data_IF_099519783834
#
_entry.id   IF_099519783834
#
_cell.length_a   1.000
_cell.length_b   1.000
_cell.length_c   1.000
_cell.angle_alpha   90.00
_cell.angle_beta   90.00
_cell.angle_gamma   90.00
#
_symmetry.space_group_name_H-M   'P 1'
#
loop_
_entity.id
_entity.type
_entity.pdbx_description
1 polymer ?
#
# COMPACT_ATOMS: atom_id res chain seq x y z
N UNK A 1 -29.43 -68.17 73.24
CA UNK A 1 -28.81 -67.49 72.07
C UNK A 1 -28.29 -68.03 71.57
N UNK A 2 -28.33 -68.60 70.05
CA UNK A 2 -27.47 -68.95 69.26
C UNK A 2 -26.87 -68.00 68.50
N UNK A 3 -25.26 -67.50 68.51
CA UNK A 3 -24.73 -66.63 68.01
C UNK A 3 -24.26 -67.40 66.69
N UNK A 4 -24.43 -67.00 65.15
CA UNK A 4 -24.18 -67.29 63.82
C UNK A 4 -23.38 -66.75 63.55
N UNK A 5 -21.61 -66.60 64.19
CA UNK A 5 -20.59 -65.87 63.70
C UNK A 5 -19.44 -66.51 62.58
N UNK A 6 -20.47 -67.05 61.91
CA UNK A 6 -19.28 -67.76 60.47
C UNK A 6 -19.92 -67.18 59.07
N UNK A 7 -20.26 -66.48 59.36
CA UNK A 7 -21.01 -66.24 57.36
C UNK A 7 -20.22 -65.03 57.16
N UNK A 8 -19.38 -64.62 57.70
CA UNK A 8 -19.03 -62.42 56.86
C UNK A 8 -17.21 -63.39 56.83
N UNK A 9 -16.61 -64.13 56.58
CA UNK A 9 -15.14 -63.86 56.21
C UNK A 9 -14.86 -64.39 54.72
N UNK A 10 -15.85 -64.41 54.23
CA UNK A 10 -15.89 -64.61 52.24
C UNK A 10 -16.72 -63.66 51.36
N UNK A 11 -17.44 -62.73 51.89
CA UNK A 11 -18.05 -61.34 51.20
C UNK A 11 -17.16 -60.20 50.92
N UNK A 12 -16.60 -59.87 51.83
CA UNK A 12 -15.36 -58.66 51.44
C UNK A 12 -14.44 -59.31 50.59
N UNK A 13 -13.51 -60.01 51.05
CA UNK A 13 -13.02 -60.42 49.33
C UNK A 13 -13.29 -60.76 48.23
N UNK A 14 -14.76 -61.10 47.93
CA UNK A 14 -15.50 -61.34 46.67
C UNK A 14 -15.64 -60.08 46.37
N UNK A 15 -16.40 -59.02 46.44
CA UNK A 15 -16.64 -57.65 46.52
C UNK A 15 -15.63 -56.82 46.40
N UNK A 16 -14.11 -56.82 46.77
CA UNK A 16 -13.12 -56.66 46.60
C UNK A 16 -12.89 -56.62 45.28
N UNK A 17 -12.70 -58.03 44.50
CA UNK A 17 -12.39 -58.61 43.89
C UNK A 17 -13.04 -58.23 41.99
N UNK A 18 -14.81 -58.22 42.75
CA UNK A 18 -16.06 -57.44 41.97
C UNK A 18 -15.41 -55.93 41.62
N UNK A 19 -14.85 -55.03 42.46
CA UNK A 19 -14.80 -53.70 42.55
C UNK A 19 -13.60 -53.54 42.26
N UNK A 20 -12.59 -54.21 42.11
CA UNK A 20 -11.24 -54.09 41.24
C UNK A 20 -11.39 -54.57 39.25
N UNK A 21 -12.21 -55.69 39.55
CA UNK A 21 -12.91 -56.14 38.20
C UNK A 21 -13.46 -54.92 37.35
N UNK A 22 -14.34 -54.40 38.25
CA UNK A 22 -14.90 -52.96 37.07
C UNK A 22 -14.17 -51.89 37.01
N UNK A 23 -13.44 -51.71 38.14
CA UNK A 23 -11.96 -50.54 37.94
C UNK A 23 -11.17 -51.18 36.59
N UNK A 24 -10.83 -51.90 36.66
CA UNK A 24 -9.63 -52.61 35.20
C UNK A 24 -10.79 -52.64 34.05
N UNK A 25 -11.88 -52.91 34.32
CA UNK A 25 -13.31 -53.02 32.99
C UNK A 25 -12.99 -51.29 32.39
N UNK A 26 -13.30 -50.29 33.65
CA UNK A 26 -13.41 -48.84 33.24
C UNK A 26 -12.02 -48.20 32.59
N UNK A 27 -11.09 -48.68 33.53
CA UNK A 27 -10.13 -48.24 32.77
C UNK A 27 -9.64 -48.79 31.26
N UNK A 28 -9.45 -50.04 30.95
CA UNK A 28 -9.37 -50.59 30.04
C UNK A 28 -10.75 -50.06 28.58
N UNK A 29 -11.57 -49.53 28.99
CA UNK A 29 -12.42 -48.68 28.18
C UNK A 29 -12.36 -47.62 28.34
N UNK A 30 -11.62 -46.69 29.45
CA UNK A 30 -11.73 -45.22 28.90
C UNK A 30 -9.75 -45.11 28.35
N UNK A 31 -8.98 -45.48 28.65
CA UNK A 31 -7.76 -45.70 28.09
C UNK A 31 -7.69 -45.15 26.54
N UNK A 32 -8.10 -45.98 25.86
CA UNK A 32 -8.40 -45.83 24.39
C UNK A 32 -8.68 -44.36 23.93
N UNK A 33 -10.19 -44.02 24.73
CA UNK A 33 -10.89 -42.46 23.97
C UNK A 33 -9.10 -41.68 24.56
N UNK A 34 -8.74 -41.74 25.95
CA UNK A 34 -8.28 -40.65 26.67
C UNK A 34 -6.63 -40.30 25.65
N UNK A 35 -6.20 -41.88 25.43
CA UNK A 35 -4.99 -41.97 24.42
C UNK A 35 -5.67 -41.59 23.04
N UNK A 36 -6.57 -41.37 22.56
CA UNK A 36 -6.91 -40.58 20.96
C UNK A 36 -7.02 -39.78 21.67
N UNK A 37 -8.10 -39.10 22.32
CA UNK A 37 -7.82 -37.65 22.80
C UNK A 37 -6.61 -36.92 22.57
N UNK A 38 -5.83 -37.21 23.44
CA UNK A 38 -4.21 -36.47 23.84
C UNK A 38 -3.67 -37.02 22.18
N UNK A 39 -3.58 -37.38 21.44
CA UNK A 39 -3.27 -37.67 20.34
C UNK A 39 -3.86 -36.72 19.56
N UNK A 40 -5.06 -36.44 19.37
CA UNK A 40 -5.84 -35.54 18.89
C UNK A 40 -5.21 -34.07 19.07
N UNK A 41 -4.98 -33.80 20.31
CA UNK A 41 -4.51 -32.36 21.09
C UNK A 41 -3.42 -32.14 20.27
N UNK A 42 -2.53 -33.34 20.26
CA UNK A 42 -1.12 -32.90 19.80
C UNK A 42 -0.99 -32.88 18.25
N UNK A 43 -2.11 -33.41 17.08
CA UNK A 43 -2.41 -32.43 16.09
C UNK A 43 -2.88 -31.06 16.04
N UNK A 44 -3.70 -30.63 16.83
CA UNK A 44 -4.32 -29.66 16.38
C UNK A 44 -2.99 -28.52 17.28
N UNK A 45 -2.63 -28.90 18.39
CA UNK A 45 -1.44 -28.55 18.72
C UNK A 45 -0.27 -27.83 17.74
N UNK A 46 0.08 -28.87 16.54
CA UNK A 46 0.95 -28.81 15.54
C UNK A 46 0.62 -27.79 14.74
N UNK A 47 -0.98 -28.22 14.27
CA UNK A 47 -1.87 -27.35 13.70
C UNK A 47 -1.23 -25.72 13.55
N UNK A 48 -1.74 -25.04 14.85
CA UNK A 48 -1.13 -23.61 15.64
C UNK A 48 0.39 -23.63 15.04
N UNK A 49 1.47 -24.56 15.55
CA UNK A 49 2.55 -24.30 15.45
C UNK A 49 3.06 -24.09 13.84
N UNK A 50 2.13 -24.46 12.97
CA UNK A 50 2.69 -24.46 11.20
C UNK A 50 1.66 -22.72 11.28
N UNK A 51 0.80 -22.31 11.89
CA UNK A 51 0.21 -21.32 11.43
C UNK A 51 1.35 -20.00 12.14
N UNK A 52 1.51 -20.17 13.13
CA UNK A 52 2.57 -19.34 13.72
C UNK A 52 3.74 -19.04 12.64
N UNK A 53 4.30 -20.72 12.42
CA UNK A 53 5.71 -20.51 11.53
C UNK A 53 5.42 -19.51 10.14
N UNK A 54 4.23 -20.07 9.33
CA UNK A 54 3.56 -18.97 8.68
C UNK A 54 3.50 -17.23 8.93
N UNK A 55 2.95 -17.06 10.04
CA UNK A 55 3.09 -15.57 10.32
C UNK A 55 4.39 -15.18 10.48
N UNK A 56 4.89 -16.05 11.23
CA UNK A 56 6.88 -15.39 11.25
C UNK A 56 7.23 -15.30 9.98
N UNK A 57 7.53 -16.32 8.72
CA UNK A 57 7.60 -16.04 7.63
C UNK A 57 6.77 -14.84 6.79
N UNK A 58 5.88 -14.41 7.09
CA UNK A 58 5.39 -13.05 6.49
C UNK A 58 5.85 -11.96 7.22
N UNK A 59 6.14 -12.13 8.38
CA UNK A 59 6.73 -11.12 8.96
C UNK A 59 8.08 -10.89 9.03
N UNK A 60 8.76 -11.90 8.11
CA UNK A 60 10.09 -12.10 7.63
C UNK A 60 10.62 -11.06 6.47
N UNK A 61 9.13 -11.76 5.56
CA UNK A 61 9.38 -11.47 4.06
C UNK A 61 8.83 -9.73 3.98
N UNK A 62 7.98 -9.74 4.81
CA UNK A 62 7.39 -8.13 5.69
C UNK A 62 8.64 -7.57 4.91
N UNK A 63 9.49 -7.56 6.10
CA UNK A 63 10.94 -6.88 6.82
C UNK A 63 11.78 -6.71 5.24
N UNK A 64 11.73 -7.79 4.64
CA UNK A 64 12.65 -7.83 3.65
C UNK A 64 11.86 -6.73 2.20
N UNK A 65 11.07 -6.82 2.36
CA UNK A 65 10.40 -5.45 0.96
C UNK A 65 10.62 -4.32 1.79
N UNK A 66 9.95 -3.69 2.82
CA UNK A 66 9.61 -2.63 3.39
C UNK A 66 11.03 -2.11 3.83
N UNK A 67 11.72 -2.60 4.73
CA UNK A 67 13.04 -1.93 5.13
C UNK A 67 14.52 -2.41 3.96
N UNK A 68 14.25 -3.00 3.24
CA UNK A 68 16.00 -3.73 2.87
C UNK A 68 15.21 -3.48 1.56
N UNK A 69 14.00 -3.21 0.89
CA UNK A 69 13.73 -2.61 -0.18
C UNK A 69 14.04 -4.02 -1.17
N UNK A 70 13.53 -5.30 -0.77
CA UNK A 70 14.05 -6.18 -1.77
C UNK A 70 12.93 -6.21 -2.53
N UNK A 71 12.41 -6.62 -3.73
CA UNK A 71 11.47 -6.89 -4.75
C UNK A 71 10.53 -7.77 -4.24
N UNK A 72 8.87 -7.98 -4.08
CA UNK A 72 8.02 -8.52 -3.41
C UNK A 72 7.88 -9.75 -4.40
N UNK A 73 8.11 -9.82 -5.66
CA UNK A 73 7.98 -10.90 -6.23
C UNK A 73 9.13 -11.74 -6.49
N UNK A 74 9.96 -11.14 -6.00
CA UNK A 74 11.65 -11.96 -5.82
C UNK A 74 11.36 -13.20 -4.48
N UNK A 75 12.36 -14.04 -5.12
CA UNK A 75 12.58 -15.39 -4.16
C UNK A 75 13.57 -14.59 -2.78
N UNK A 76 14.22 -13.28 -3.39
CA UNK A 76 15.02 -13.02 -1.86
C UNK A 76 14.09 -12.62 -0.85
N UNK A 77 12.91 -12.17 -1.10
CA UNK A 77 12.04 -11.83 -0.08
C UNK A 77 11.64 -12.58 0.51
N UNK A 78 12.01 -13.87 0.20
CA UNK A 78 11.28 -15.61 1.21
C UNK A 78 12.79 -15.93 2.26
N UNK A 79 12.23 -16.21 3.25
CA UNK A 79 13.80 -17.26 3.84
C UNK A 79 14.52 -18.28 3.18
N UNK A 80 15.79 -18.04 2.76
CA UNK A 80 16.49 -19.24 1.77
C UNK A 80 16.06 -20.63 2.43
N UNK A 81 16.02 -20.81 3.91
CA UNK A 81 15.58 -21.93 4.86
C UNK A 81 15.12 -21.82 5.90
N UNK A 82 13.67 -22.53 6.42
CA UNK A 82 13.62 -22.76 7.59
C UNK A 82 14.46 -21.80 8.78
N UNK A 83 15.67 -21.94 9.15
CA UNK A 83 16.55 -21.77 9.82
C UNK A 83 17.38 -20.28 9.64
N UNK A 84 16.81 -19.53 8.72
CA UNK A 84 17.03 -18.08 8.53
C UNK A 84 16.11 -17.28 9.26
N UNK A 85 15.03 -17.70 9.83
CA UNK A 85 14.13 -17.32 10.72
C UNK A 85 14.75 -16.81 12.14
N UNK A 86 15.58 -18.23 12.32
CA UNK A 86 16.19 -17.58 13.32
C UNK A 86 17.51 -17.10 13.56
N UNK A 87 18.59 -17.11 12.04
CA UNK A 87 19.56 -16.68 12.00
C UNK A 87 20.38 -15.82 11.76
N UNK A 88 19.19 -15.25 10.49
CA UNK A 88 19.50 -13.95 9.71
C UNK A 88 18.81 -12.56 10.53
N UNK A 89 17.81 -12.64 11.36
CA UNK A 89 17.27 -11.68 12.24
C UNK A 89 17.79 -12.34 13.66
N UNK A 90 18.16 -12.69 14.59
CA UNK A 90 18.15 -13.39 15.90
C UNK A 90 17.15 -13.00 16.73
N UNK A 91 16.56 -13.93 17.51
CA UNK A 91 15.03 -13.29 18.21
C UNK A 91 14.07 -12.40 17.81
N UNK A 92 13.94 -12.23 16.60
CA UNK A 92 12.86 -11.31 16.11
C UNK A 92 11.74 -11.76 15.47
N UNK A 93 11.85 -13.48 14.81
CA UNK A 93 11.10 -14.01 14.35
C UNK A 93 11.14 -15.38 14.65
N UNK A 94 12.16 -16.10 14.83
CA UNK A 94 12.16 -17.52 15.61
C UNK A 94 12.94 -16.89 16.74
N UNK A 95 12.84 -17.70 18.27
CA UNK A 95 13.68 -17.34 18.94
C UNK A 95 15.17 -18.70 19.07
N UNK A 96 16.00 -18.29 19.13
CA UNK A 96 17.13 -19.16 19.38
C UNK A 96 17.09 -20.57 19.86
N UNK A 97 17.02 -22.20 18.99
CA UNK A 97 16.73 -23.18 19.17
C UNK A 97 18.12 -24.11 18.44
N UNK A 98 18.19 -25.24 19.26
CA UNK A 98 19.69 -25.96 19.00
C UNK A 98 19.14 -27.39 19.21
N UNK A 99 18.98 -28.49 17.94
CA UNK A 99 19.09 -29.61 17.77
C UNK A 99 18.71 -30.42 19.72
N UNK A 100 19.65 -29.86 20.38
CA UNK A 100 19.87 -30.82 21.53
C UNK A 100 18.58 -30.22 22.59
N UNK A 101 18.42 -29.07 22.53
CA UNK A 101 17.54 -28.39 23.35
C UNK A 101 16.04 -28.43 23.15
N UNK A 102 15.43 -28.98 21.36
CA UNK A 102 14.13 -29.52 21.14
C UNK A 102 14.03 -30.85 21.73
N UNK A 103 15.10 -31.27 21.86
CA UNK A 103 15.16 -33.01 22.16
C UNK A 103 15.46 -33.03 23.72
N UNK A 104 15.85 -31.97 24.07
CA UNK A 104 15.51 -31.45 25.71
C UNK A 104 13.94 -31.14 26.05
N UNK A 105 13.22 -30.84 24.78
CA UNK A 105 11.99 -30.06 25.45
C UNK A 105 11.86 -28.60 25.19
N UNK A 106 12.90 -28.26 25.17
CA UNK A 106 13.27 -26.82 26.16
C UNK A 106 12.48 -25.35 24.81
N UNK A 107 12.72 -25.91 23.26
CA UNK A 107 11.95 -24.90 22.45
C UNK A 107 11.68 -26.15 20.89
N UNK A 108 11.37 -25.14 20.06
CA UNK A 108 10.91 -26.22 18.80
C UNK A 108 11.31 -25.35 17.97
N UNK A 109 12.39 -26.28 16.69
CA UNK A 109 12.97 -25.69 15.61
C UNK A 109 11.85 -25.29 14.79
N UNK A 110 11.96 -24.20 13.73
CA UNK A 110 10.85 -24.00 12.67
C UNK A 110 10.39 -25.21 11.49
N UNK A 111 11.44 -26.01 11.67
CA UNK A 111 10.86 -27.33 10.84
C UNK A 111 10.82 -28.33 11.42
N UNK A 112 10.62 -28.26 12.54
CA UNK A 112 10.14 -29.44 13.19
C UNK A 112 8.85 -30.44 12.67
N UNK A 113 8.84 -31.46 13.22
CA UNK A 113 7.39 -32.88 12.86
C UNK A 113 7.76 -33.61 14.13
N UNK A 114 6.22 -33.91 14.30
CA UNK A 114 6.44 -34.28 16.10
C UNK A 114 6.45 -35.70 15.55
N UNK A 115 6.31 -36.28 14.45
CA UNK A 115 6.08 -37.65 14.50
C UNK A 115 7.53 -38.33 12.95
N UNK A 116 7.83 -37.30 12.72
CA UNK A 116 9.12 -37.73 11.34
C UNK A 116 10.33 -36.98 12.00
N UNK A 117 11.59 -37.85 12.34
CA UNK A 117 12.94 -37.16 11.73
C UNK A 117 13.16 -36.33 10.97
N UNK A 118 12.10 -36.77 9.56
CA UNK A 118 12.18 -35.60 8.34
C UNK A 118 11.65 -34.50 8.81
N UNK A 119 12.64 -33.58 8.63
CA UNK A 119 12.33 -32.05 8.97
C UNK A 119 11.07 -31.24 7.70
N UNK A 120 10.57 -30.59 7.86
CA UNK A 120 9.81 -29.90 7.13
C UNK A 120 10.80 -29.12 5.94
N UNK A 121 10.04 -29.62 4.76
CA UNK A 121 10.61 -28.98 3.19
C UNK A 121 10.20 -27.78 2.92
N UNK A 122 11.46 -26.74 1.96
CA UNK A 122 10.40 -25.55 1.41
C UNK A 122 11.36 -25.72 -0.07
N UNK A 123 9.87 -25.44 -0.94
CA UNK A 123 10.78 -25.20 -2.23
C UNK A 123 9.74 -24.00 -3.16
N UNK A 124 9.99 -23.24 -4.18
CA UNK A 124 9.36 -22.31 -4.66
C UNK A 124 8.80 -22.60 -5.88
N UNK A 125 7.50 -22.35 -5.94
CA UNK A 125 6.22 -22.50 -7.04
C UNK A 125 6.35 -21.30 -7.59
N UNK A 126 6.25 -21.10 -9.38
CA UNK A 126 6.16 -20.12 -9.63
C UNK A 126 4.89 -20.48 -11.01
N UNK A 127 3.67 -19.51 -9.61
CA UNK A 127 2.75 -19.31 -10.90
C UNK A 127 2.38 -18.64 -12.06
N UNK A 128 2.58 -19.89 -13.62
CA UNK A 128 2.38 -19.14 -14.77
C UNK A 128 1.35 -18.98 -15.11
N UNK A 129 0.40 -18.72 -14.42
CA UNK A 129 -1.09 -18.15 -15.21
C UNK A 129 -1.35 -16.89 -15.09
N UNK A 130 -0.69 -16.13 -14.27
CA UNK A 130 -1.00 -14.73 -14.08
C UNK A 130 0.12 -13.81 -14.57
N UNK A 131 0.42 -13.69 -16.03
CA UNK A 131 1.53 -12.68 -16.87
C UNK A 131 0.75 -11.37 -16.64
N UNK A 132 1.11 -10.07 -16.23
CA UNK A 132 2.92 -9.93 -15.69
C UNK A 132 3.99 -10.65 -14.52
N UNK A 133 2.64 -11.18 -13.63
CA UNK A 133 3.58 -10.60 -12.32
C UNK A 133 4.08 -12.18 -12.14
N UNK A 134 5.19 -12.61 -12.97
CA UNK A 134 5.66 -14.31 -11.82
C UNK A 134 5.71 -14.35 -10.41
N UNK A 135 4.55 -14.59 -9.97
CA UNK A 135 4.85 -14.49 -8.26
C UNK A 135 5.46 -16.05 -8.27
N UNK A 136 6.68 -15.49 -7.45
CA UNK A 136 7.52 -16.76 -7.13
C UNK A 136 6.65 -17.13 -5.28
N UNK A 137 6.18 -18.28 -5.01
CA UNK A 137 5.60 -18.14 -3.39
C UNK A 137 6.16 -19.70 -3.07
N UNK A 138 6.70 -19.27 -1.90
CA UNK A 138 7.25 -20.38 -0.58
C UNK A 138 6.31 -21.78 -1.02
N UNK A 139 6.46 -22.30 -0.94
CA UNK A 139 5.76 -23.37 -0.46
C UNK A 139 6.26 -24.72 0.87
N UNK A 140 5.56 -25.30 1.58
CA UNK A 140 6.08 -25.83 2.70
C UNK A 140 5.28 -27.16 2.67
N UNK A 141 6.50 -27.94 2.67
CA UNK A 141 6.04 -29.61 2.26
C UNK A 141 6.05 -30.63 3.54
N UNK A 142 4.72 -31.26 4.23
CA UNK A 142 4.77 -31.91 5.59
C UNK A 142 4.72 -33.25 4.99
N UNK A 143 5.97 -34.09 5.36
CA UNK A 143 6.26 -35.28 5.05
C UNK A 143 5.20 -36.27 6.03
N UNK A 144 3.92 -36.35 5.74
CA UNK A 144 2.71 -37.44 6.04
C UNK A 144 2.84 -38.60 5.36
N UNK A 145 3.50 -39.09 4.12
CA UNK A 145 3.98 -40.32 3.85
C UNK A 145 4.45 -40.71 4.31
N UNK A 146 5.19 -40.86 5.54
CA UNK A 146 5.81 -41.43 6.46
C UNK A 146 5.29 -41.99 7.37
N UNK A 147 3.93 -41.61 7.63
CA UNK A 147 2.72 -41.84 8.23
C UNK A 147 1.64 -43.07 7.20
N UNK A 148 1.76 -43.32 5.98
CA UNK A 148 1.38 -44.47 5.07
C UNK A 148 1.07 -45.60 5.73
N UNK A 149 1.91 -45.93 6.31
CA UNK A 149 1.40 -47.08 7.16
C UNK A 149 0.18 -47.58 8.13
N UNK A 150 -0.05 -46.11 8.61
CA UNK A 150 -0.45 -46.06 10.20
C UNK A 150 -2.12 -44.82 9.23
N UNK A 151 -3.01 -45.74 8.77
CA UNK A 151 -3.66 -44.56 8.27
C UNK A 151 -4.87 -43.82 9.24
N UNK A 152 -4.55 -44.13 10.22
CA UNK A 152 -5.55 -43.39 11.52
C UNK A 152 -4.27 -42.39 12.06
N UNK A 153 -2.76 -42.18 11.89
CA UNK A 153 -2.53 -41.27 12.22
C UNK A 153 -2.18 -40.57 11.20
N UNK A 154 -2.10 -40.61 10.05
CA UNK A 154 -2.37 -40.01 8.80
C UNK A 154 -3.45 -39.67 8.53
N UNK A 155 -4.74 -39.75 9.11
CA UNK A 155 -5.68 -38.79 8.63
C UNK A 155 -6.25 -38.02 9.96
N UNK A 156 -5.44 -38.38 11.15
CA UNK A 156 -5.09 -37.21 12.24
C UNK A 156 -4.95 -36.11 12.38
N UNK A 157 -3.41 -36.59 11.48
CA UNK A 157 -2.58 -35.10 11.43
C UNK A 157 -3.07 -34.40 9.70
N UNK A 158 -3.59 -34.98 9.10
CA UNK A 158 -4.13 -34.73 7.36
C UNK A 158 -5.14 -33.59 7.73
N UNK A 159 -6.34 -33.68 8.61
CA UNK A 159 -7.56 -33.60 8.87
C UNK A 159 -7.08 -32.05 9.38
N UNK A 160 -6.28 -31.56 10.11
CA UNK A 160 -5.97 -30.56 10.99
C UNK A 160 -4.79 -29.53 9.99
N UNK A 161 -3.90 -30.58 9.30
CA UNK A 161 -3.05 -29.83 8.19
C UNK A 161 -3.76 -29.40 6.91
N UNK A 162 -4.47 -30.16 6.69
CA UNK A 162 -5.47 -29.53 5.16
C UNK A 162 -6.16 -28.33 4.94
N UNK A 163 -6.48 -28.01 6.83
CA UNK A 163 -7.81 -26.87 6.90
C UNK A 163 -6.82 -25.28 7.00
N UNK A 164 -4.94 -25.52 6.74
CA UNK A 164 -4.65 -24.56 6.85
C UNK A 164 -4.73 -23.50 5.78
N UNK A 165 -5.28 -22.32 4.84
CA UNK A 165 -4.94 -21.63 4.23
C UNK A 165 -3.78 -22.01 3.16
N UNK A 166 -3.94 -22.37 1.88
CA UNK A 166 -2.80 -22.67 0.60
C UNK A 166 -2.73 -24.00 1.15
N UNK A 167 -3.13 -24.85 1.82
CA UNK A 167 -2.65 -25.95 2.08
C UNK A 167 -3.18 -26.97 1.10
N UNK A 168 -2.63 -27.71 0.34
CA UNK A 168 -3.39 -29.06 -0.63
C UNK A 168 -2.35 -30.16 -0.67
N UNK A 169 -2.91 -30.99 -1.07
CA UNK A 169 -2.79 -32.62 -1.21
C UNK A 169 -1.46 -33.05 -2.08
N UNK A 170 -0.34 -33.37 -2.26
CA UNK A 170 0.76 -33.70 -2.89
C UNK A 170 1.17 -35.11 -2.48
N UNK A 171 0.34 -36.20 -3.52
CA UNK A 171 0.71 -37.88 -3.15
C UNK A 171 -0.05 -37.72 -1.66
N UNK A 172 0.65 -38.42 -0.97
CA UNK A 172 0.62 -38.63 0.57
C UNK A 172 0.91 -37.26 1.31
N UNK A 173 1.34 -36.58 0.71
CA UNK A 173 2.10 -34.78 1.62
C UNK A 173 1.13 -34.19 1.72
N UNK A 174 1.35 -33.33 2.20
CA UNK A 174 0.65 -31.55 1.79
C UNK A 174 1.85 -30.56 1.38
N UNK A 175 1.08 -29.84 0.89
CA UNK A 175 2.15 -28.66 0.42
C UNK A 175 1.30 -27.57 0.64
N UNK A 176 1.48 -26.52 1.36
CA UNK A 176 1.01 -25.10 2.09
C UNK A 176 1.46 -24.34 1.24
N UNK A 177 1.44 -23.68 -0.04
CA UNK A 177 1.49 -22.53 -0.98
C UNK A 177 1.76 -21.24 0.31
N UNK A 178 2.51 -20.41 0.31
CA UNK A 178 2.36 -19.26 0.91
C UNK A 178 1.95 -17.82 0.15
N UNK A 179 1.23 -17.18 -0.04
CA UNK A 179 0.66 -16.17 -0.74
C UNK A 179 1.21 -14.88 -0.13
N UNK A 180 1.81 -13.79 -1.08
CA UNK A 180 2.91 -12.82 -0.80
C UNK A 180 2.17 -12.32 0.09
N UNK A 181 2.63 -11.24 1.33
CA UNK A 181 2.06 -10.86 2.13
C UNK A 181 1.52 -9.31 1.22
N UNK A 182 0.46 -9.35 1.49
CA UNK A 182 -0.47 -8.56 0.12
C UNK A 182 -0.38 -6.96 0.35
N UNK A 183 0.07 -6.50 1.47
CA UNK A 183 -0.09 -5.70 2.42
C UNK A 183 1.73 -4.84 1.56
N UNK A 184 2.53 -6.00 1.02
CA UNK A 184 3.63 -5.21 0.14
C UNK A 184 3.48 -4.67 -1.27
N UNK A 185 2.94 -5.70 -1.64
CA UNK A 185 1.62 -5.53 -3.12
C UNK A 185 1.07 -4.43 -3.12
N UNK A 186 0.55 -4.11 -2.04
CA UNK A 186 -0.38 -2.49 -1.87
C UNK A 186 0.51 -1.32 -2.30
N UNK A 187 1.49 -1.24 -1.00
CA UNK A 187 2.49 -0.09 -0.79
C UNK A 187 3.47 0.24 -2.29
N UNK A 188 3.46 -0.67 -3.25
CA UNK A 188 4.04 -0.74 -4.44
C UNK A 188 3.48 0.05 -5.48
N UNK A 189 2.00 0.17 -5.01
CA UNK A 189 0.90 1.06 -5.72
C UNK A 189 0.67 2.44 -5.05
N UNK A 190 0.83 2.49 -3.96
CA UNK A 190 0.10 3.83 -3.55
C UNK A 190 1.15 4.74 -2.98
N UNK A 191 1.11 5.83 -4.49
CA UNK A 191 2.01 7.09 -4.28
C UNK A 191 1.23 7.59 -2.88
N UNK A 192 2.81 8.31 -2.34
CA UNK A 192 2.51 8.65 -0.96
C UNK A 192 1.50 9.97 -0.83
N UNK A 193 0.74 10.52 -0.23
CA UNK A 193 0.22 11.74 0.54
C UNK A 193 0.84 13.01 0.13
N UNK A 194 1.94 12.88 0.80
CA UNK A 194 3.06 13.52 1.11
C UNK A 194 3.98 13.91 -0.44
N UNK A 195 3.25 13.97 -1.66
CA UNK A 195 4.74 14.19 -2.34
C UNK A 195 5.65 13.97 -2.94
N UNK A 196 5.95 13.57 -2.38
CA UNK A 196 7.50 13.19 -2.05
C UNK A 196 8.15 12.07 -3.45
N UNK A 197 7.09 11.30 -3.81
CA UNK A 197 7.43 10.66 -4.88
C UNK A 197 6.90 10.85 -5.95
N UNK A 198 7.73 10.96 -6.99
CA UNK A 198 7.82 11.13 -8.20
C UNK A 198 6.52 10.22 -9.02
N UNK A 199 5.78 10.41 -9.76
CA UNK A 199 5.08 9.76 -10.81
C UNK A 199 5.68 9.12 -12.13
N UNK A 200 6.26 8.07 -12.07
CA UNK A 200 6.47 7.24 -12.66
C UNK A 200 6.01 6.68 -14.16
N UNK A 201 4.18 6.19 -14.36
CA UNK A 201 3.60 5.79 -15.39
C UNK A 201 2.38 6.15 -14.98
N UNK A 202 0.96 6.11 -15.62
CA UNK A 202 -0.12 6.74 -16.38
C UNK A 202 -1.43 7.19 -14.51
N UNK A 203 -0.91 7.71 -13.78
CA UNK A 203 -1.51 9.25 -13.28
C UNK A 203 -1.50 10.50 -14.74
N UNK A 204 -0.11 9.56 -15.69
CA UNK A 204 0.15 10.68 -16.89
C UNK A 204 -1.25 11.21 -17.72
N UNK A 205 -1.54 12.39 -17.36
CA UNK A 205 -2.07 13.04 -18.61
C UNK A 205 -1.34 13.38 -19.82
N UNK A 206 -1.10 12.02 -20.48
CA UNK A 206 -0.65 12.14 -21.59
C UNK A 206 -1.15 11.54 -22.58
N UNK A 207 -1.39 12.27 -24.11
CA UNK A 207 -2.31 11.56 -24.86
C UNK A 207 -3.15 12.85 -24.53
N UNK A 208 -4.82 12.28 -24.96
CA UNK A 208 -5.90 12.46 -25.12
C UNK A 208 -6.98 12.85 -23.89
N UNK A 209 -5.99 12.89 -22.78
CA UNK A 209 -6.80 12.28 -21.56
C UNK A 209 -6.25 13.87 -21.17
N UNK A 210 -7.51 14.10 -19.79
CA UNK A 210 -7.59 15.48 -19.40
C UNK A 210 -8.02 15.17 -17.89
N UNK A 211 -7.11 15.79 -16.74
CA UNK A 211 -7.63 16.18 -15.56
C UNK A 211 -8.93 16.71 -15.14
N UNK A 212 -9.72 15.49 -14.75
CA UNK A 212 -11.26 15.84 -14.72
C UNK A 212 -11.48 16.00 -12.94
N UNK A 213 -12.53 16.14 -12.27
CA UNK A 213 -13.16 16.28 -11.22
C UNK A 213 -11.86 17.14 -10.02
N UNK A 214 -11.10 17.94 -10.21
CA UNK A 214 -10.38 18.43 -9.84
C UNK A 214 -11.04 20.30 -9.73
N UNK A 215 -11.19 20.90 -8.61
CA UNK A 215 -11.43 21.70 -8.17
C UNK A 215 -10.76 22.90 -8.86
N UNK A 216 -9.94 23.25 -8.44
CA UNK A 216 -8.29 23.99 -9.49
C UNK A 216 -7.29 23.13 -9.54
N UNK A 217 -6.09 24.24 -10.24
CA UNK A 217 -4.92 23.67 -10.57
C UNK A 217 -4.33 24.85 -10.72
N UNK A 218 -2.62 24.68 -9.63
CA UNK A 218 -1.99 26.05 -9.84
C UNK A 218 -0.84 25.70 -10.88
N UNK A 219 -0.31 26.31 -11.22
CA UNK A 219 1.11 26.68 -11.70
C UNK A 219 2.14 26.95 -10.79
N UNK A 220 3.36 26.77 -11.05
CA UNK A 220 4.53 27.45 -10.20
C UNK A 220 4.64 28.31 -10.93
N UNK A 221 4.59 30.05 -10.46
CA UNK A 221 5.83 30.73 -10.92
C UNK A 221 7.22 31.09 -10.87
N UNK A 222 8.02 31.53 -11.17
CA UNK A 222 9.44 31.72 -11.08
C UNK A 222 9.82 31.81 -9.72
N UNK A 223 9.19 33.16 -9.06
CA UNK A 223 9.08 33.06 -7.83
C UNK A 223 9.03 32.40 -6.76
N UNK A 224 8.72 31.16 -7.01
CA UNK A 224 7.79 30.12 -6.06
C UNK A 224 6.33 29.95 -5.97
N UNK A 225 5.69 31.62 -6.13
CA UNK A 225 4.04 31.39 -5.64
C UNK A 225 3.53 30.92 -6.56
N UNK A 226 2.05 30.71 -6.49
CA UNK A 226 1.23 29.48 -6.97
C UNK A 226 -0.01 30.64 -7.80
N UNK A 227 -0.20 30.28 -9.39
CA UNK A 227 -0.80 30.84 -10.39
C UNK A 227 -1.90 29.89 -10.39
N UNK A 228 -3.35 30.03 -9.98
CA UNK A 228 -4.27 29.38 -10.08
C UNK A 228 -4.67 29.49 -11.87
N UNK A 229 -4.61 28.23 -12.26
CA UNK A 229 -4.81 28.68 -13.48
C UNK A 229 -6.65 29.15 -13.95
N UNK A 230 -7.56 28.61 -13.17
CA UNK A 230 -9.19 29.31 -12.84
C UNK A 230 -9.33 30.91 -13.24
N UNK A 231 -8.00 31.32 -12.56
CA UNK A 231 -8.25 32.69 -12.63
C UNK A 231 -7.12 33.65 -12.92
N UNK A 232 -5.77 32.98 -13.51
CA UNK A 232 -4.93 33.73 -13.56
C UNK A 232 -4.46 33.94 -15.26
N UNK A 233 -4.95 33.00 -15.86
CA UNK A 233 -3.64 33.25 -16.92
C UNK A 233 -3.68 34.40 -18.02
N UNK A 234 -5.18 34.70 -17.85
CA UNK A 234 -4.94 36.59 -18.66
C UNK A 234 -6.07 37.34 -17.57
N UNK A 235 -4.99 38.43 -17.82
CA UNK A 235 -5.65 39.62 -16.57
C UNK A 235 -6.00 40.73 -17.56
N UNK A 236 -6.49 41.54 -17.14
CA UNK A 236 -7.52 42.13 -18.13
C UNK A 236 -7.12 43.77 -17.26
N UNK A 237 -6.40 44.42 -17.65
CA UNK A 237 -6.55 46.00 -16.70
C UNK A 237 -7.24 46.91 -17.43
N UNK A 238 -8.26 48.04 -16.88
CA UNK A 238 -8.41 49.46 -17.44
C UNK A 238 -7.17 50.00 -16.79
N UNK A 239 -6.52 50.98 -17.74
CA UNK A 239 -5.90 52.15 -17.33
C UNK A 239 -5.97 53.42 -18.25
N UNK A 240 -6.16 54.25 -17.78
CA UNK A 240 -5.79 55.94 -18.00
C UNK A 240 -4.49 56.04 -18.73
N UNK A 241 -4.34 57.56 -19.48
CA UNK A 241 -2.81 57.38 -19.81
C UNK A 241 -2.03 57.94 -18.76
N UNK A 242 -0.96 57.30 -18.90
CA UNK A 242 -0.03 57.60 -17.65
C UNK A 242 0.05 56.77 -16.60
N UNK A 243 -0.70 56.19 -16.42
CA UNK A 243 -1.34 54.78 -15.34
C UNK A 243 -0.30 53.81 -15.74
N UNK A 244 0.36 53.40 -14.52
CA UNK A 244 1.08 51.80 -14.40
C UNK A 244 0.36 50.50 -13.92
N UNK A 245 0.64 49.75 -14.89
CA UNK A 245 0.36 48.28 -14.94
C UNK A 245 1.64 47.44 -14.74
N UNK A 246 0.83 46.54 -13.08
CA UNK A 246 1.82 45.75 -12.98
C UNK A 246 2.05 44.13 -13.92
N UNK A 247 3.13 44.00 -13.93
CA UNK A 247 3.47 43.04 -14.73
C UNK A 247 3.08 41.32 -13.94
N UNK A 248 2.26 40.17 -14.80
CA UNK A 248 2.16 39.44 -14.35
C UNK A 248 3.18 38.21 -13.78
N UNK A 249 3.27 37.65 -12.91
CA UNK A 249 4.83 36.71 -12.66
C UNK A 249 4.34 35.63 -13.49
N UNK A 250 5.37 34.85 -14.24
CA UNK A 250 5.21 33.87 -15.19
C UNK A 250 6.05 32.41 -14.89
N UNK A 251 5.46 32.04 -15.00
CA UNK A 251 6.03 30.29 -15.17
C UNK A 251 7.62 30.44 -15.45
N UNK A 252 8.53 29.49 -15.29
CA UNK A 252 10.13 29.56 -15.59
C UNK A 252 10.16 29.33 -17.09
N UNK A 253 10.72 29.93 -17.90
CA UNK A 253 10.89 30.17 -19.43
C UNK A 253 9.79 31.02 -20.03
N UNK A 254 8.59 31.46 -19.35
CA UNK A 254 7.76 31.99 -20.36
C UNK A 254 8.16 33.84 -19.45
N UNK A 255 7.60 35.03 -20.44
CA UNK A 255 7.89 36.19 -20.48
C UNK A 255 6.60 37.10 -20.36
N UNK A 256 6.59 37.76 -19.38
CA UNK A 256 5.29 38.82 -19.69
C UNK A 256 4.56 39.82 -21.06
N UNK A 257 3.80 39.43 -21.26
CA UNK A 257 3.11 40.17 -22.55
C UNK A 257 2.25 41.06 -22.60
N UNK A 258 2.02 42.03 -23.34
CA UNK A 258 0.67 42.97 -23.07
C UNK A 258 -0.17 42.93 -24.38
N UNK A 259 -1.45 43.00 -24.79
CA UNK A 259 -2.30 43.57 -25.49
C UNK A 259 -2.86 44.62 -25.45
N UNK A 260 -2.62 45.56 -26.41
CA UNK A 260 -3.31 47.21 -26.03
C UNK A 260 -4.97 46.96 -26.83
N UNK A 261 -6.36 47.53 -26.07
CA UNK A 261 -7.49 47.49 -26.77
C UNK A 261 -8.06 49.02 -26.55
N UNK A 262 -8.94 49.83 -27.26
CA UNK A 262 -9.41 50.78 -26.67
C UNK A 262 -10.94 49.87 -25.65
N UNK A 263 -10.92 50.62 -24.36
CA UNK A 263 -12.01 50.11 -23.56
C UNK A 263 -13.11 51.78 -23.55
N UNK A 264 -12.60 53.12 -23.45
CA UNK A 264 -13.48 54.01 -24.02
C UNK A 264 -12.65 55.04 -24.46
N UNK A 265 -13.36 55.35 -25.20
CA UNK A 265 -12.96 57.03 -25.92
C UNK A 265 -13.82 58.25 -25.15
N UNK A 266 -13.56 59.08 -24.59
CA UNK A 266 -13.61 60.90 -23.61
C UNK A 266 -13.47 61.98 -24.37
N UNK A 267 -14.19 62.20 -25.27
CA UNK A 267 -14.01 64.04 -25.60
C UNK A 267 -15.17 64.51 -24.50
N UNK A 268 -14.73 65.77 -24.73
CA UNK A 268 -15.67 67.24 -24.30
C UNK A 268 -16.18 67.43 -25.75
N UNK A 269 -17.41 66.98 -26.33
CA UNK A 269 -17.44 67.68 -27.74
C UNK A 269 -18.05 69.00 -27.27
N UNK A 270 -17.88 69.94 -26.41
CA UNK A 270 -18.23 71.36 -26.50
C UNK A 270 -16.51 72.05 -26.87
N UNK A 271 -15.75 71.43 -26.43
CA UNK A 271 -13.92 72.09 -27.12
C UNK A 271 -14.11 71.08 -28.02
N UNK A 272 -13.92 70.08 -28.44
CA UNK A 272 -13.27 69.10 -29.37
C UNK A 272 -14.36 68.67 -30.27
N UNK A 273 -14.29 68.58 -32.08
CA UNK A 273 -15.15 67.15 -32.26
C UNK A 273 -13.93 66.00 -33.02
N UNK A 274 -14.39 65.13 -32.73
CA UNK A 274 -13.77 63.66 -32.69
C UNK A 274 -13.30 63.77 -34.14
N UNK A 275 -11.94 63.42 -34.57
CA UNK A 275 -11.75 62.85 -35.85
C UNK A 275 -11.26 61.65 -36.05
N UNK A 276 -11.43 60.84 -34.79
CA UNK A 276 -11.01 59.26 -35.24
C UNK A 276 -9.26 59.23 -34.74
N UNK A 277 -8.93 58.19 -35.53
CA UNK A 277 -7.50 57.78 -35.19
C UNK A 277 -6.91 57.80 -33.43
N UNK A 278 -7.99 56.84 -32.92
CA UNK A 278 -8.12 56.48 -31.15
C UNK A 278 -6.67 55.43 -31.08
N UNK A 279 -5.81 55.35 -30.83
CA UNK A 279 -4.70 54.24 -30.48
C UNK A 279 -4.20 54.15 -28.46
N UNK A 280 -4.09 52.90 -28.19
CA UNK A 280 -3.83 53.38 -27.08
C UNK A 280 -2.27 52.28 -27.45
N UNK A 281 -1.50 52.77 -26.35
CA UNK A 281 0.21 52.30 -26.94
C UNK A 281 0.58 52.27 -25.51
N UNK A 282 2.18 51.63 -25.75
CA UNK A 282 3.08 51.47 -24.20
C UNK A 282 4.02 53.09 -24.82
N UNK A 283 3.43 53.45 -23.04
CA UNK A 283 4.42 54.75 -23.06
C UNK A 283 6.10 54.84 -22.71
N UNK A 284 5.82 53.84 -21.19
CA UNK A 284 7.39 53.02 -20.59
C UNK A 284 6.94 51.49 -20.34
N UNK A 285 8.37 51.40 -20.03
CA UNK A 285 8.10 49.87 -19.30
C UNK A 285 9.25 49.63 -18.18
N UNK A 286 9.00 48.96 -17.45
CA UNK A 286 10.36 48.34 -16.17
C UNK A 286 10.50 47.41 -16.40
N UNK A 287 11.32 46.49 -15.30
CA UNK A 287 11.34 44.88 -15.10
C UNK A 287 9.92 44.38 -14.55
N UNK A 288 8.78 45.46 -13.87
CA UNK A 288 7.83 44.98 -13.23
C UNK A 288 6.31 45.21 -13.91
N UNK A 289 6.62 46.37 -14.51
CA UNK A 289 5.96 47.10 -14.89
C UNK A 289 5.24 47.85 -16.40
N UNK A 290 4.18 47.92 -16.83
CA UNK A 290 3.82 48.62 -17.95
C UNK A 290 3.39 49.91 -17.74
N UNK A 291 3.81 51.06 -18.39
CA UNK A 291 3.04 52.48 -18.64
C UNK A 291 2.33 52.41 -20.22
N UNK A 292 0.98 52.66 -19.97
CA UNK A 292 -0.24 52.38 -20.68
C UNK A 292 -0.26 53.60 -21.10
N UNK A 293 -0.39 54.11 -22.45
CA UNK A 293 -1.12 55.54 -22.96
C UNK A 293 -2.18 55.32 -24.00
N UNK A 294 -3.10 56.39 -23.96
CA UNK A 294 -4.23 57.03 -24.73
C UNK A 294 -3.99 57.95 -25.77
N UNK A 295 -4.24 58.37 -26.78
CA UNK A 295 -4.82 59.12 -27.52
C UNK A 295 -5.73 59.29 -28.60
N UNK A 296 -6.17 60.03 -28.69
CA UNK A 296 -7.10 60.51 -29.99
C UNK A 296 -6.83 61.89 -30.72
N UNK A 297 -6.97 61.80 -31.75
CA UNK A 297 -7.08 62.74 -32.68
C UNK A 297 -8.07 64.25 -33.00
N UNK A 298 -8.55 64.91 -32.61
CA UNK A 298 -9.31 65.74 -32.33
C UNK A 298 -9.39 67.18 -32.97
N UNK A 299 -10.70 67.66 -33.56
CA UNK A 299 -10.40 69.40 -34.26
C UNK A 299 -10.26 70.14 -32.97
N UNK A 300 -9.85 71.18 -32.32
CA UNK A 300 -10.32 72.35 -31.61
C UNK A 300 -11.27 72.94 -32.19
N UNK A 301 -12.76 73.27 -31.32
CA UNK A 301 -13.57 73.72 -32.27
C UNK A 301 -13.50 75.11 -32.22
N UNK A 302 -12.87 75.83 -31.49
CA UNK A 302 -12.33 77.28 -31.37
C UNK A 302 -11.47 77.62 -32.66
N UNK A 303 -10.37 76.84 -32.83
CA UNK A 303 -9.23 77.25 -33.62
C UNK A 303 -9.18 76.58 -34.96
N UNK A 304 -9.87 75.29 -34.90
CA UNK A 304 -10.43 74.45 -36.19
C UNK A 304 -8.85 73.82 -36.13
N UNK A 305 -7.76 73.59 -35.44
CA UNK A 305 -6.53 73.19 -35.25
C UNK A 305 -6.79 71.67 -35.20
N UNK A 306 -6.07 70.96 -35.42
CA UNK A 306 -6.15 69.41 -34.98
C UNK A 306 -5.05 69.54 -33.58
N UNK A 307 -5.80 68.27 -32.86
CA UNK A 307 -5.04 68.35 -31.78
C UNK A 307 -4.79 66.79 -31.78
N UNK A 308 -4.26 66.46 -30.18
CA UNK A 308 -3.81 64.82 -30.20
C UNK A 308 -4.29 65.56 -28.09
N UNK A 309 -5.42 64.46 -27.77
CA UNK A 309 -5.64 64.50 -26.60
C UNK A 309 -5.55 63.30 -26.31
N UNK A 310 -5.62 62.91 -24.93
CA UNK A 310 -5.51 61.89 -23.66
C UNK A 310 -5.98 61.41 -22.94
N UNK A 311 -7.57 61.29 -23.10
CA UNK A 311 -8.44 61.24 -22.64
C UNK A 311 -9.19 60.08 -22.78
N UNK A 312 -9.99 59.12 -22.23
CA UNK A 312 -10.28 57.90 -22.34
C UNK A 312 -9.77 56.69 -21.15
N UNK A 313 -9.87 55.50 -21.88
CA UNK A 313 -9.45 54.28 -21.25
C UNK A 313 -8.63 53.21 -22.05
N UNK A 314 -7.54 52.57 -22.06
CA UNK A 314 -7.11 51.74 -22.70
C UNK A 314 -7.55 50.37 -21.49
N UNK A 315 -7.73 49.41 -22.63
CA UNK A 315 -7.81 47.99 -22.23
C UNK A 315 -6.44 47.28 -22.07
N UNK A 316 -5.57 46.92 -21.02
CA UNK A 316 -4.54 46.18 -21.25
C UNK A 316 -4.77 44.48 -21.07
N UNK A 317 -4.45 43.49 -22.08
CA UNK A 317 -4.33 42.47 -21.35
C UNK A 317 -3.55 41.76 -21.67
N UNK A 318 -2.88 41.47 -20.18
CA UNK A 318 -1.64 40.59 -19.87
C UNK A 318 -1.88 39.42 -20.40
N UNK A 319 -0.75 38.61 -20.11
CA UNK A 319 -0.47 37.08 -20.43
C UNK A 319 0.88 36.87 -20.03
N UNK A 320 1.46 35.44 -19.84
CA UNK A 320 2.64 34.81 -20.04
C UNK A 320 2.64 34.49 -21.54
N UNK A 321 3.69 33.86 -22.26
CA UNK A 321 3.88 33.41 -22.98
C UNK A 321 5.72 32.77 -23.46
#
# INVERSE_FOLDING_TARGET
MMNSAFKQRGVGLVEFLITLGLILAIVGISYPVYHNYQEDEKAKAYGEHIRELIERIHQYQYYKITEEGVDATSQASWPATLDNLMNDYPEQYWGSCTIDQELNGECKLPDYVPWSPSRLSTYFYTDLTHIPAFNEHLVIRIPLHELDKDAKEWTRWSNVLIDIPGAKRSGNDIDITLRQATLALMYENIVMRDGSVTLTEDWDVGGAHGITNAKDVTLRASDGSQIPVSQYLVNVSRAQHGDWIDKPQCIAGQTPQYKLSISKVEIDTRYYTLLGGTKPYLINETATRWQVGMSTIVKINSSKQQAKVTTGEALLIASCR
#
